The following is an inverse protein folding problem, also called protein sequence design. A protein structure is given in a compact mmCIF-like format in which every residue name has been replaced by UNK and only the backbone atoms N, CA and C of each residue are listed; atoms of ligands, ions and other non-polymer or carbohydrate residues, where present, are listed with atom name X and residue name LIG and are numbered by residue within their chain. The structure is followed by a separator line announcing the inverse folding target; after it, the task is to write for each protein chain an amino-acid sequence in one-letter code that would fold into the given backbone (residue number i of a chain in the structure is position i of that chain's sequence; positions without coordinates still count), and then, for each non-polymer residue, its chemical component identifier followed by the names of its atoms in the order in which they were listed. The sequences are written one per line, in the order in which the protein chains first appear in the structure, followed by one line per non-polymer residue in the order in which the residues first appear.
data_IF_256973133584
#
_entry.id   IF_256973133584
#
_cell.length_a   1.000
_cell.length_b   1.000
_cell.length_c   1.000
_cell.angle_alpha   90.00
_cell.angle_beta   90.00
_cell.angle_gamma   90.00
#
_symmetry.space_group_name_H-M   'P 1'
#
loop_
_entity.id
_entity.type
_entity.pdbx_description
1 polymer ?
#
# COMPACT_ATOMS: atom_id res chain seq x y z
N UNK A 1 57.23 -43.20 24.16
CA UNK A 1 56.59 -41.85 23.51
C UNK A 1 55.31 -40.86 24.20
N UNK A 2 55.09 -40.36 24.86
CA UNK A 2 53.69 -39.92 25.16
C UNK A 2 53.30 -38.76 24.18
N UNK A 3 52.18 -39.29 23.86
CA UNK A 3 50.90 -38.80 23.11
C UNK A 3 50.83 -37.27 23.06
N UNK A 4 51.69 -36.15 22.90
CA UNK A 4 51.15 -35.32 23.01
C UNK A 4 50.75 -33.99 21.96
N UNK A 5 49.13 -35.00 22.11
CA UNK A 5 48.02 -34.32 21.24
C UNK A 5 46.79 -34.14 21.58
N UNK A 6 46.58 -32.55 22.14
CA UNK A 6 45.24 -32.12 22.44
C UNK A 6 44.39 -32.31 21.40
N UNK A 7 43.40 -32.68 21.87
CA UNK A 7 42.27 -33.00 20.85
C UNK A 7 41.04 -32.34 21.94
N UNK A 8 40.39 -31.56 20.99
CA UNK A 8 39.65 -30.55 21.42
C UNK A 8 38.50 -31.00 20.52
N UNK A 9 37.27 -30.68 21.46
CA UNK A 9 36.13 -31.25 20.86
C UNK A 9 34.78 -30.59 21.35
N UNK A 10 33.92 -30.25 20.13
CA UNK A 10 32.80 -29.50 20.62
C UNK A 10 31.69 -29.70 20.87
N UNK A 11 31.23 -29.07 22.13
CA UNK A 11 30.28 -29.84 23.26
C UNK A 11 28.91 -30.09 21.83
N UNK A 12 28.42 -30.91 22.18
CA UNK A 12 27.26 -31.80 21.37
C UNK A 12 26.10 -30.11 21.69
N UNK A 13 26.20 -29.57 22.80
CA UNK A 13 24.78 -29.13 22.96
C UNK A 13 25.37 -27.70 23.86
N UNK A 14 26.05 -26.98 23.41
CA UNK A 14 26.70 -25.52 24.24
C UNK A 14 25.91 -24.66 24.27
N UNK A 15 25.97 -23.69 25.45
CA UNK A 15 25.16 -22.38 25.28
C UNK A 15 25.52 -21.51 24.05
N UNK A 16 24.09 -20.99 23.38
CA UNK A 16 24.06 -20.07 22.73
C UNK A 16 24.57 -18.85 23.30
N UNK A 17 25.92 -18.35 23.23
CA UNK A 17 25.92 -17.15 23.39
C UNK A 17 26.69 -15.80 22.81
N UNK A 18 26.16 -14.95 22.29
CA UNK A 18 25.95 -13.77 21.47
C UNK A 18 27.38 -12.88 22.16
N UNK A 19 28.48 -13.48 21.49
CA UNK A 19 29.69 -12.93 21.93
C UNK A 19 30.75 -13.24 20.24
N UNK A 20 31.51 -12.54 19.87
CA UNK A 20 31.92 -12.33 18.82
C UNK A 20 33.32 -13.40 18.81
N UNK A 21 33.77 -13.95 19.88
CA UNK A 21 34.82 -14.52 20.38
C UNK A 21 34.62 -15.66 20.86
N UNK A 22 34.94 -17.17 20.27
CA UNK A 22 34.73 -18.11 21.66
C UNK A 22 36.25 -18.08 22.27
N UNK A 23 36.69 -18.17 23.56
CA UNK A 23 38.11 -18.26 24.33
C UNK A 23 38.14 -19.54 25.08
N UNK A 24 39.21 -20.08 24.91
CA UNK A 24 40.19 -21.22 24.86
C UNK A 24 40.78 -20.72 26.29
N UNK A 25 40.96 -21.13 27.79
CA UNK A 25 41.82 -20.92 28.98
C UNK A 25 42.37 -22.04 28.95
N UNK A 26 43.81 -21.98 28.96
CA UNK A 26 44.58 -23.17 29.76
C UNK A 26 45.34 -23.03 30.86
N UNK A 27 44.93 -23.37 31.97
CA UNK A 27 45.45 -23.72 33.23
C UNK A 27 46.26 -24.97 33.26
N UNK A 28 47.83 -24.75 33.79
CA UNK A 28 48.68 -25.25 34.44
C UNK A 28 48.00 -25.59 36.17
N UNK A 29 48.24 -26.72 36.78
CA UNK A 29 48.19 -27.31 37.72
C UNK A 29 49.11 -28.36 38.37
N UNK A 30 49.66 -28.03 39.13
CA UNK A 30 50.22 -29.28 39.92
C UNK A 30 49.70 -30.00 41.12
N UNK A 31 49.92 -31.04 41.47
CA UNK A 31 48.69 -31.74 42.59
C UNK A 31 50.40 -32.32 43.77
N UNK A 32 51.70 -31.89 43.46
CA UNK A 32 52.50 -32.01 43.97
C UNK A 32 53.12 -30.43 45.33
N UNK A 33 53.12 -31.18 46.04
CA UNK A 33 53.58 -29.79 47.12
C UNK A 33 54.84 -29.02 47.41
N UNK A 34 55.96 -29.99 46.48
CA UNK A 34 57.07 -29.77 46.51
C UNK A 34 57.33 -28.89 45.04
N UNK A 35 56.46 -29.18 44.03
CA UNK A 35 56.57 -28.18 43.19
C UNK A 35 56.03 -27.02 42.84
N UNK A 36 56.96 -25.92 43.05
CA UNK A 36 57.16 -24.31 42.67
C UNK A 36 56.54 -23.94 41.02
N UNK A 37 55.17 -23.50 41.08
CA UNK A 37 55.01 -23.35 39.28
C UNK A 37 55.26 -22.00 39.34
N UNK A 38 56.25 -21.83 38.35
CA UNK A 38 56.40 -20.08 37.97
C UNK A 38 55.67 -19.34 38.07
N UNK A 39 55.40 -17.90 38.62
CA UNK A 39 54.36 -17.03 38.59
C UNK A 39 54.03 -16.58 37.13
N UNK A 40 54.59 -16.85 35.89
CA UNK A 40 54.12 -16.57 34.65
C UNK A 40 53.51 -17.84 34.32
N UNK A 41 53.82 -19.15 34.94
CA UNK A 41 52.55 -20.07 34.58
C UNK A 41 51.69 -19.71 35.09
N UNK A 42 51.51 -19.24 36.04
CA UNK A 42 50.03 -19.63 37.00
C UNK A 42 49.29 -18.64 36.55
N UNK A 43 49.61 -17.90 35.33
CA UNK A 43 48.32 -16.87 35.17
C UNK A 43 47.68 -18.05 33.81
N UNK A 44 46.55 -17.99 33.21
CA UNK A 44 46.04 -18.48 32.32
C UNK A 44 46.45 -18.43 30.91
N UNK A 45 46.77 -18.70 29.71
CA UNK A 45 47.06 -18.57 28.56
C UNK A 45 45.57 -18.88 27.91
N UNK A 46 45.56 -17.36 27.02
CA UNK A 46 43.74 -17.38 26.36
C UNK A 46 44.02 -17.49 25.26
N UNK A 47 43.13 -18.53 24.26
CA UNK A 47 43.51 -18.07 22.93
C UNK A 47 42.03 -17.98 22.15
N UNK A 48 41.94 -16.60 21.86
CA UNK A 48 40.71 -16.54 20.78
C UNK A 48 40.25 -17.15 19.81
N UNK A 49 39.05 -17.60 19.50
CA UNK A 49 38.32 -18.21 18.48
C UNK A 49 37.35 -17.45 17.54
N UNK A 50 37.41 -16.96 16.42
CA UNK A 50 36.19 -16.06 16.00
C UNK A 50 35.03 -17.01 15.46
N UNK A 51 34.00 -16.55 16.14
CA UNK A 51 32.69 -17.53 15.54
C UNK A 51 32.58 -17.28 14.21
N UNK A 52 32.27 -17.96 13.68
CA UNK A 52 31.44 -17.63 12.01
C UNK A 52 31.02 -16.48 11.61
N UNK A 53 31.53 -15.56 10.95
CA UNK A 53 30.57 -14.25 11.12
C UNK A 53 29.86 -15.00 9.80
N UNK A 54 28.57 -14.86 9.58
CA UNK A 54 27.42 -14.83 8.16
C UNK A 54 28.06 -13.69 7.83
N UNK A 55 28.32 -14.33 6.67
CA UNK A 55 28.44 -13.19 5.12
C UNK A 55 27.40 -12.96 3.93
N UNK A 56 26.66 -14.01 4.13
CA UNK A 56 25.48 -14.32 2.80
C UNK A 56 24.02 -14.57 4.02
N UNK A 57 23.15 -14.15 3.42
CA UNK A 57 21.70 -14.82 3.36
C UNK A 57 20.94 -14.52 2.56
N UNK A 58 20.28 -16.03 2.08
CA UNK A 58 19.22 -16.21 1.14
C UNK A 58 18.22 -16.79 1.35
N UNK A 59 17.11 -15.92 0.34
CA UNK A 59 15.64 -16.16 1.02
C UNK A 59 14.78 -14.70 -0.03
N UNK A 60 13.85 -14.82 0.31
CA UNK A 60 12.59 -16.20 0.78
C UNK A 60 12.82 -17.29 -0.37
N UNK A 61 12.70 -18.26 0.57
CA UNK A 61 12.82 -19.74 -0.34
C UNK A 61 11.09 -20.74 0.33
N UNK A 62 10.36 -20.54 -0.52
CA UNK A 62 9.08 -21.17 -0.04
C UNK A 62 9.24 -22.82 0.17
N UNK A 63 8.03 -23.59 0.72
CA UNK A 63 8.24 -24.96 1.82
C UNK A 63 8.61 -25.71 0.72
N UNK A 64 8.71 -25.77 -0.65
CA UNK A 64 9.34 -26.84 -1.72
C UNK A 64 10.54 -26.60 -1.64
N UNK A 65 11.31 -25.45 -1.04
CA UNK A 65 12.58 -24.99 -1.45
C UNK A 65 13.13 -23.98 -2.49
N UNK A 66 12.23 -23.84 -3.57
CA UNK A 66 12.37 -22.92 -4.21
C UNK A 66 11.99 -21.17 -4.20
N UNK A 67 13.20 -20.49 -4.64
CA UNK A 67 13.54 -18.94 -4.02
C UNK A 67 13.16 -18.52 -4.83
N UNK A 68 12.06 -17.69 -4.22
CA UNK A 68 10.88 -16.38 -4.00
C UNK A 68 11.75 -15.53 -4.76
N UNK A 69 11.72 -15.08 -6.26
CA UNK A 69 12.40 -14.13 -7.19
C UNK A 69 11.57 -12.58 -6.42
N UNK A 70 12.66 -11.94 -6.66
CA UNK A 70 12.41 -10.56 -6.62
C UNK A 70 11.23 -9.91 -6.84
N UNK A 71 10.94 -10.70 -8.45
CA UNK A 71 9.16 -10.62 -8.54
C UNK A 71 8.02 -11.13 -7.64
N UNK A 72 7.99 -12.13 -7.46
CA UNK A 72 7.28 -12.89 -6.67
C UNK A 72 7.88 -12.91 -5.08
N UNK A 73 8.28 -12.27 -4.44
CA UNK A 73 8.26 -11.47 -3.01
C UNK A 73 6.90 -10.52 -2.98
N UNK A 74 6.14 -10.13 -3.55
CA UNK A 74 4.94 -9.99 -3.62
C UNK A 74 3.39 -11.17 -3.90
N UNK A 75 3.71 -12.23 -4.22
CA UNK A 75 2.58 -13.19 -3.42
C UNK A 75 3.43 -14.17 -2.26
N UNK A 76 4.47 -13.12 -1.50
CA UNK A 76 4.88 -13.44 -0.07
C UNK A 76 3.06 -13.06 0.32
N UNK A 77 2.69 -13.87 1.23
CA UNK A 77 1.28 -14.48 1.72
C UNK A 77 1.58 -14.19 3.48
N UNK A 78 0.39 -13.73 4.17
CA UNK A 78 0.76 -13.55 5.52
C UNK A 78 0.23 -14.76 6.08
N UNK A 79 0.69 -15.28 7.27
CA UNK A 79 0.90 -16.71 7.51
C UNK A 79 1.48 -17.81 7.23
N UNK A 80 1.97 -17.58 5.88
CA UNK A 80 2.62 -18.22 5.32
C UNK A 80 4.23 -18.38 5.53
N UNK A 81 4.98 -19.81 5.81
CA UNK A 81 6.13 -19.63 6.29
C UNK A 81 7.18 -20.20 4.83
N UNK A 82 8.25 -19.35 5.36
CA UNK A 82 9.15 -18.86 4.23
C UNK A 82 10.24 -19.20 4.75
N UNK A 83 11.49 -19.97 3.79
CA UNK A 83 13.13 -19.99 4.51
C UNK A 83 13.89 -18.88 4.22
N UNK A 84 14.77 -18.72 5.32
CA UNK A 84 16.07 -18.02 5.22
C UNK A 84 17.15 -18.99 4.98
N UNK A 85 18.37 -18.97 4.31
CA UNK A 85 19.14 -19.97 4.50
C UNK A 85 20.63 -18.43 4.55
N UNK A 86 21.72 -18.95 5.77
CA UNK A 86 22.49 -18.78 6.09
C UNK A 86 23.44 -19.40 4.63
N UNK A 87 23.98 -18.94 3.65
CA UNK A 87 24.45 -19.56 2.74
C UNK A 87 25.95 -19.35 2.45
N UNK A 88 27.22 -18.49 3.50
CA UNK A 88 28.37 -18.29 3.29
C UNK A 88 28.43 -18.05 4.54
N UNK A 89 29.89 -18.24 5.11
CA UNK A 89 30.27 -17.99 6.21
C UNK A 89 32.17 -17.86 6.24
N UNK A 90 32.49 -16.83 7.64
CA UNK A 90 34.02 -16.70 7.39
C UNK A 90 34.04 -18.29 8.17
N UNK A 91 35.69 -18.68 8.05
CA UNK A 91 36.14 -19.84 7.80
C UNK A 91 35.67 -19.99 9.68
N UNK A 92 35.84 -20.86 10.64
CA UNK A 92 35.19 -21.48 12.00
C UNK A 92 35.86 -22.61 12.07
N UNK A 93 36.15 -22.43 13.17
CA UNK A 93 36.25 -23.95 13.67
C UNK A 93 35.13 -24.76 14.33
N UNK A 94 34.74 -24.38 14.52
CA UNK A 94 33.22 -24.53 15.03
C UNK A 94 31.89 -24.41 14.06
N UNK A 95 30.66 -25.66 14.73
CA UNK A 95 29.46 -25.72 13.86
C UNK A 95 28.48 -24.40 13.66
N UNK A 96 28.24 -23.58 12.74
CA UNK A 96 27.61 -22.70 12.35
C UNK A 96 26.13 -22.53 13.18
N UNK A 97 25.73 -23.72 13.21
CA UNK A 97 23.94 -23.98 13.77
C UNK A 97 23.82 -23.55 15.12
N UNK A 98 25.06 -24.19 15.74
CA UNK A 98 25.00 -23.65 17.45
C UNK A 98 25.23 -22.33 17.75
N UNK A 99 25.72 -21.42 16.90
CA UNK A 99 26.23 -20.40 17.07
C UNK A 99 25.57 -19.01 16.72
N UNK A 100 24.66 -19.42 15.57
CA UNK A 100 24.15 -18.38 14.66
C UNK A 100 22.38 -18.24 14.83
N UNK A 101 22.42 -16.47 14.80
CA UNK A 101 20.91 -16.28 15.46
C UNK A 101 20.18 -15.65 14.33
N UNK A 102 18.71 -15.79 14.28
CA UNK A 102 18.23 -15.08 13.44
C UNK A 102 17.34 -13.74 14.14
N UNK A 103 17.13 -13.13 13.12
CA UNK A 103 16.40 -11.41 14.16
C UNK A 103 15.61 -11.18 12.72
N UNK A 104 14.50 -10.31 13.07
CA UNK A 104 13.94 -9.39 12.20
C UNK A 104 14.10 -8.42 12.81
N UNK A 105 13.56 -6.84 11.52
CA UNK A 105 13.24 -5.38 11.62
C UNK A 105 11.93 -5.70 10.89
N UNK A 106 11.19 -5.00 11.79
CA UNK A 106 10.12 -4.60 11.18
C UNK A 106 9.82 -3.13 10.46
N UNK A 107 9.90 -2.48 9.34
CA UNK A 107 9.36 -1.17 9.33
C UNK A 107 10.80 0.07 9.70
N UNK A 108 12.14 -0.73 9.49
CA UNK A 108 12.94 0.11 10.16
C UNK A 108 13.27 0.53 11.58
N UNK A 109 12.15 -0.53 12.92
CA UNK A 109 12.11 -0.30 14.03
C UNK A 109 13.11 -1.06 14.88
N UNK A 110 13.20 -1.37 15.53
CA UNK A 110 13.43 -2.45 16.62
C UNK A 110 14.39 -4.01 15.74
N UNK A 111 15.75 -3.90 15.95
CA UNK A 111 16.18 -5.62 16.26
C UNK A 111 15.77 -6.47 16.84
N UNK A 112 14.75 -7.64 16.75
CA UNK A 112 14.31 -8.12 17.35
C UNK A 112 14.63 -10.01 16.99
N UNK A 113 15.10 -10.41 17.88
CA UNK A 113 15.56 -11.86 17.91
C UNK A 113 14.59 -12.78 17.62
N UNK A 114 14.26 -13.64 16.71
CA UNK A 114 13.22 -14.61 16.20
C UNK A 114 13.66 -15.68 17.53
N UNK A 115 12.84 -16.55 17.67
CA UNK A 115 11.98 -17.20 18.61
C UNK A 115 13.28 -18.79 18.41
N UNK A 116 14.27 -18.86 19.16
CA UNK A 116 14.62 -20.58 19.13
C UNK A 116 13.94 -22.03 19.10
N UNK A 117 13.60 -22.49 18.73
CA UNK A 117 13.73 -24.26 19.09
C UNK A 117 14.18 -24.91 19.15
N UNK A 118 14.87 -25.05 19.49
CA UNK A 118 15.68 -26.98 19.21
C UNK A 118 15.06 -27.81 18.67
N UNK A 119 15.92 -27.94 17.56
CA UNK A 119 15.64 -29.05 16.46
C UNK A 119 14.59 -29.21 15.20
N UNK A 120 14.48 -27.48 15.48
CA UNK A 120 12.93 -27.26 14.78
C UNK A 120 13.99 -25.85 13.76
N UNK A 121 14.28 -24.81 14.71
CA UNK A 121 14.67 -23.30 14.03
C UNK A 121 16.04 -22.93 15.31
N UNK A 122 16.80 -22.47 14.56
CA UNK A 122 17.84 -22.24 12.95
C UNK A 122 17.84 -24.26 13.05
N UNK A 123 18.19 -25.08 11.69
CA UNK A 123 18.48 -26.49 11.20
C UNK A 123 19.53 -26.04 10.32
N UNK A 124 20.20 -27.99 9.88
CA UNK A 124 21.24 -27.50 8.89
C UNK A 124 20.09 -28.26 7.45
N UNK A 125 20.01 -27.88 6.18
CA UNK A 125 19.51 -28.59 5.43
C UNK A 125 20.67 -29.26 4.66
N UNK A 126 20.51 -29.79 3.29
CA UNK A 126 21.20 -31.12 3.15
C UNK A 126 22.50 -30.34 2.64
N UNK A 127 22.88 -29.22 2.18
CA UNK A 127 24.01 -28.43 1.73
C UNK A 127 25.28 -28.06 2.80
N UNK A 128 24.12 -28.09 4.34
CA UNK A 128 24.59 -27.48 5.58
C UNK A 128 24.53 -26.27 5.50
N UNK A 129 23.68 -25.31 5.06
CA UNK A 129 23.66 -24.26 5.34
C UNK A 129 22.52 -24.22 6.37
N UNK A 130 22.83 -23.06 7.68
CA UNK A 130 21.71 -22.75 8.25
C UNK A 130 20.43 -22.00 7.93
N UNK A 131 19.28 -23.08 8.28
CA UNK A 131 18.46 -22.15 7.89
C UNK A 131 17.20 -21.91 8.96
N UNK A 132 16.35 -21.05 8.74
CA UNK A 132 15.34 -20.51 9.65
C UNK A 132 13.91 -20.19 8.72
N UNK A 133 12.56 -21.37 9.20
CA UNK A 133 11.73 -21.26 8.73
C UNK A 133 10.76 -20.56 9.69
N UNK A 134 10.70 -19.03 8.45
CA UNK A 134 9.83 -17.35 9.01
C UNK A 134 8.42 -17.49 9.07
N UNK A 135 7.82 -17.27 9.58
CA UNK A 135 6.08 -16.90 8.89
C UNK A 135 6.27 -15.85 8.93
N UNK A 136 5.40 -15.23 7.89
CA UNK A 136 5.63 -14.32 7.52
C UNK A 136 4.66 -13.25 8.22
N UNK A 137 4.42 -12.53 9.02
CA UNK A 137 3.43 -12.28 9.48
C UNK A 137 2.14 -10.90 9.76
N UNK A 138 2.67 -10.39 8.61
CA UNK A 138 2.39 -8.99 8.09
C UNK A 138 2.95 -8.06 6.97
N UNK A 139 2.19 -7.80 6.17
CA UNK A 139 2.88 -6.93 4.84
C UNK A 139 3.07 -5.59 5.52
N UNK A 140 4.53 -5.62 5.34
CA UNK A 140 5.95 -4.98 6.30
C UNK A 140 7.31 -5.11 5.56
N UNK A 141 7.83 -4.05 5.59
CA UNK A 141 9.08 -4.01 5.23
C UNK A 141 9.68 -4.57 6.47
N UNK A 142 10.42 -5.80 5.81
CA UNK A 142 10.94 -6.85 6.98
C UNK A 142 12.15 -7.20 6.35
N UNK A 143 13.22 -6.70 7.46
CA UNK A 143 14.63 -7.44 7.48
C UNK A 143 15.31 -8.73 8.11
N UNK A 144 15.50 -9.76 7.22
CA UNK A 144 15.84 -10.76 8.27
C UNK A 144 17.24 -10.91 7.93
N UNK A 145 17.43 -11.05 9.71
CA UNK A 145 19.00 -11.50 9.87
C UNK A 145 19.68 -12.31 10.24
N UNK A 146 20.67 -12.96 9.99
CA UNK A 146 21.47 -14.03 10.35
C UNK A 146 22.90 -13.28 11.14
N UNK A 147 23.18 -13.94 12.31
CA UNK A 147 24.03 -12.84 12.98
C UNK A 147 24.85 -14.23 13.95
N UNK A 148 25.65 -13.65 14.57
CA UNK A 148 26.48 -14.56 15.70
C UNK A 148 26.74 -13.56 16.98
N UNK A 149 26.84 -12.03 17.17
CA UNK A 149 26.76 -11.36 18.13
C UNK A 149 26.42 -10.50 17.67
N UNK A 150 26.81 -9.31 16.94
CA UNK A 150 25.68 -8.60 16.17
C UNK A 150 24.92 -8.65 14.89
N UNK A 151 24.07 -7.99 14.33
CA UNK A 151 23.21 -8.22 13.42
C UNK A 151 24.19 -7.38 12.26
N UNK A 152 24.00 -7.15 11.03
CA UNK A 152 24.56 -6.54 10.18
C UNK A 152 24.05 -6.67 8.87
N UNK A 153 23.90 -5.15 8.13
CA UNK A 153 22.75 -5.17 6.90
C UNK A 153 23.48 -6.16 5.87
N UNK A 154 24.45 -5.73 5.52
CA UNK A 154 25.32 -6.75 4.41
C UNK A 154 24.90 -8.17 4.43
N UNK A 155 24.90 -8.93 5.89
CA UNK A 155 24.20 -10.00 6.17
C UNK A 155 22.64 -10.24 6.34
N UNK A 156 21.88 -9.45 5.68
CA UNK A 156 20.76 -9.41 5.78
C UNK A 156 19.82 -9.64 4.75
N UNK A 157 18.99 -9.81 4.46
CA UNK A 157 17.53 -9.80 3.41
C UNK A 157 16.11 -9.09 3.61
N UNK A 158 16.41 -8.15 2.73
CA UNK A 158 14.94 -7.18 2.58
C UNK A 158 13.61 -7.78 1.87
N UNK A 159 12.93 -7.91 2.59
CA UNK A 159 11.35 -7.91 2.34
C UNK A 159 10.87 -6.72 2.34
N UNK A 160 10.69 -6.35 0.88
CA UNK A 160 10.20 -5.07 0.79
C UNK A 160 8.43 -4.74 1.08
N UNK A 161 7.93 -3.79 1.61
CA UNK A 161 6.77 -3.35 1.45
C UNK A 161 6.17 -2.70 0.44
N UNK A 162 4.61 -3.94 -0.02
CA UNK A 162 4.51 -3.74 -0.88
C UNK A 162 2.57 -3.11 -0.93
N UNK A 163 2.71 -1.83 -1.84
CA UNK A 163 1.52 -1.41 -1.21
C UNK A 163 0.36 -0.66 -2.39
N UNK A 164 -0.60 -1.39 -2.64
CA UNK A 164 -1.74 -1.07 -3.54
C UNK A 164 -1.34 0.62 -3.89
N UNK A 165 -1.64 0.89 -4.75
CA UNK A 165 -1.69 2.65 -5.03
C UNK A 165 -2.11 2.66 -6.25
N UNK A 166 -3.56 3.52 -6.12
CA UNK A 166 -4.28 4.21 -7.35
C UNK A 166 -3.33 5.47 -7.78
N UNK A 167 -3.39 5.44 -8.99
CA UNK A 167 -2.69 7.02 -9.90
C UNK A 167 -3.60 7.62 -10.42
N UNK A 168 -4.56 8.66 -10.08
CA UNK A 168 -4.77 9.53 -10.79
C UNK A 168 -4.34 10.41 -11.59
N UNK A 169 -4.65 9.90 -13.39
CA UNK A 169 -3.95 10.95 -14.18
C UNK A 169 -4.14 12.27 -14.71
N UNK A 170 -3.26 13.12 -15.03
CA UNK A 170 -3.75 13.99 -15.89
C UNK A 170 -4.57 13.58 -17.47
N UNK A 171 -4.20 12.63 -17.50
CA UNK A 171 -4.36 11.79 -19.19
C UNK A 171 -5.98 11.95 -19.11
N UNK A 172 -6.12 12.89 -20.28
CA UNK A 172 -8.12 12.85 -20.94
C UNK A 172 -7.60 11.62 -21.45
N UNK A 173 -9.11 10.73 -21.12
CA UNK A 173 -9.32 9.18 -22.01
C UNK A 173 -10.65 10.06 -22.82
N UNK A 174 -11.52 10.80 -22.27
CA UNK A 174 -12.38 11.72 -23.69
C UNK A 174 -13.57 12.00 -22.73
N UNK A 175 -14.67 12.28 -22.79
CA UNK A 175 -15.52 12.78 -22.36
C UNK A 175 -16.62 11.80 -21.87
N UNK A 176 -17.56 12.27 -20.94
CA UNK A 176 -18.85 11.33 -20.82
C UNK A 176 -19.75 12.98 -20.16
N UNK A 177 -21.18 12.42 -19.60
CA UNK A 177 -21.93 13.58 -19.29
C UNK A 177 -22.06 13.17 -17.36
N UNK A 178 -22.16 14.70 -16.73
CA UNK A 178 -22.29 13.98 -15.42
C UNK A 178 -23.42 15.18 -14.61
N UNK A 179 -24.11 14.80 -13.74
CA UNK A 179 -25.44 15.50 -13.18
C UNK A 179 -25.02 17.01 -12.97
N UNK A 180 -25.92 17.96 -12.94
CA UNK A 180 -24.79 19.37 -12.77
C UNK A 180 -25.95 19.45 -11.15
N UNK A 181 -24.89 19.58 -10.25
CA UNK A 181 -25.33 19.85 -9.17
C UNK A 181 -26.16 21.19 -8.47
N UNK A 182 -26.84 21.69 -7.49
CA UNK A 182 -27.20 22.98 -7.23
C UNK A 182 -28.40 23.60 -7.81
N UNK A 183 -28.84 22.73 -8.75
CA UNK A 183 -30.36 23.22 -9.44
C UNK A 183 -31.76 22.76 -8.72
N UNK A 184 -31.35 21.75 -7.28
CA UNK A 184 -32.75 21.26 -6.80
C UNK A 184 -34.02 20.51 -7.36
N UNK A 185 -33.57 19.82 -8.19
CA UNK A 185 -34.38 18.72 -9.11
C UNK A 185 -34.82 17.38 -7.91
N UNK A 186 -36.08 18.09 -8.07
CA UNK A 186 -37.16 16.96 -7.01
C UNK A 186 -36.95 15.49 -7.24
N UNK A 187 -37.18 14.53 -7.06
CA UNK A 187 -37.03 13.15 -7.59
C UNK A 187 -37.88 13.04 -8.24
N UNK A 188 -39.04 13.43 -8.64
CA UNK A 188 -39.82 13.62 -9.73
C UNK A 188 -40.00 14.51 -10.67
N UNK A 189 -38.18 14.89 -11.60
CA UNK A 189 -37.70 15.78 -12.45
C UNK A 189 -37.74 14.80 -13.41
N UNK A 190 -38.66 15.39 -14.46
CA UNK A 190 -38.94 14.80 -16.04
C UNK A 190 -37.86 14.42 -16.69
N UNK A 191 -36.60 15.29 -16.26
CA UNK A 191 -35.24 15.24 -16.72
C UNK A 191 -33.98 15.90 -15.57
N UNK A 192 -32.79 15.29 -16.18
CA UNK A 192 -31.93 15.19 -15.26
C UNK A 192 -30.87 16.28 -15.85
N UNK A 193 -30.85 17.73 -15.17
CA UNK A 193 -29.62 18.53 -15.71
C UNK A 193 -28.35 18.19 -15.63
N UNK A 194 -27.72 18.28 -16.81
CA UNK A 194 -26.35 17.41 -17.00
C UNK A 194 -25.05 18.47 -18.04
N UNK A 195 -23.79 18.27 -17.60
CA UNK A 195 -22.66 18.64 -18.59
C UNK A 195 -21.80 17.75 -18.91
N UNK A 196 -21.44 18.04 -19.76
CA UNK A 196 -20.20 17.19 -20.27
C UNK A 196 -18.63 17.84 -19.05
N UNK A 197 -18.22 16.34 -18.97
CA UNK A 197 -17.00 16.38 -18.81
C UNK A 197 -16.29 15.53 -18.88
N UNK A 198 -14.62 15.93 -19.05
CA UNK A 198 -13.63 14.96 -19.37
C UNK A 198 -13.79 13.79 -18.34
N UNK A 199 -12.65 12.42 -18.72
CA UNK A 199 -12.26 11.78 -17.87
C UNK A 199 -11.40 11.38 -18.18
N UNK A 200 -10.67 10.77 -17.14
CA UNK A 200 -9.00 10.99 -16.97
C UNK A 200 -8.92 9.29 -16.77
N UNK A 201 -7.74 8.70 -16.96
CA UNK A 201 -7.23 7.67 -16.35
C UNK A 201 -6.80 7.24 -14.90
N UNK A 202 -6.93 6.42 -14.59
CA UNK A 202 -6.51 6.13 -13.34
C UNK A 202 -5.92 4.23 -13.45
N UNK A 203 -4.49 4.33 -12.99
CA UNK A 203 -3.88 3.10 -13.11
C UNK A 203 -3.64 2.70 -11.39
N UNK A 204 -4.02 1.28 -11.42
CA UNK A 204 -3.75 0.54 -10.14
C UNK A 204 -2.51 -0.38 -10.81
N UNK A 205 -1.46 0.24 -9.07
CA UNK A 205 -0.04 -0.27 -9.29
C UNK A 205 0.18 -1.02 -8.14
N UNK A 206 1.51 -1.74 -8.15
CA UNK A 206 1.83 -1.93 -6.28
C UNK A 206 3.36 -1.33 -6.42
N UNK A 207 3.16 -0.62 -5.02
CA UNK A 207 4.36 0.50 -5.11
C UNK A 207 5.24 -0.96 -4.09
N UNK A 208 6.46 -0.92 -4.84
CA UNK A 208 7.28 -2.30 -4.00
C UNK A 208 8.44 -1.53 -3.54
N UNK A 209 8.05 0.19 -3.48
CA UNK A 209 9.57 0.55 -2.08
C UNK A 209 10.55 0.55 -3.64
N UNK A 210 10.80 0.03 -4.34
CA UNK A 210 11.76 0.01 -5.40
C UNK A 210 11.69 1.28 -6.48
N UNK A 211 12.27 1.71 -7.19
CA UNK A 211 12.20 3.07 -8.24
C UNK A 211 11.14 2.00 -9.41
N UNK A 212 10.53 1.13 -9.26
CA UNK A 212 9.41 0.77 -10.28
C UNK A 212 7.65 0.41 -9.66
N UNK A 213 6.56 1.28 -10.05
CA UNK A 213 5.93 0.38 -9.85
C UNK A 213 4.91 -0.60 -10.53
N UNK A 214 4.39 -1.48 -9.94
CA UNK A 214 4.26 -2.80 -10.39
C UNK A 214 2.68 -2.55 -11.56
N UNK A 215 2.42 -1.97 -12.80
CA UNK A 215 1.15 -2.00 -13.04
C UNK A 215 0.59 -3.27 -13.27
N UNK A 216 -0.93 -2.92 -12.39
CA UNK A 216 -2.06 -4.14 -12.19
C UNK A 216 -2.76 -3.86 -13.78
N UNK A 217 -3.64 -2.77 -13.44
CA UNK A 217 -5.02 -2.58 -14.66
C UNK A 217 -5.01 -0.86 -14.37
N UNK A 218 -6.05 -0.43 -15.38
CA UNK A 218 -6.26 1.01 -15.54
C UNK A 218 -8.05 0.45 -15.96
N UNK A 219 -8.87 2.25 -15.17
CA UNK A 219 -9.73 2.21 -15.49
C UNK A 219 -10.16 3.76 -15.84
N UNK A 220 -11.03 4.04 -15.92
CA UNK A 220 -11.48 5.67 -16.21
C UNK A 220 -12.40 6.64 -14.96
N UNK A 221 -12.20 7.78 -14.69
CA UNK A 221 -13.17 8.44 -13.71
C UNK A 221 -12.94 9.96 -14.08
N UNK A 222 -14.16 10.51 -13.67
CA UNK A 222 -14.34 12.64 -13.80
C UNK A 222 -13.30 12.37 -12.39
N UNK A 223 -13.16 13.53 -12.87
CA UNK A 223 -12.06 14.96 -11.69
C UNK A 223 -12.59 16.03 -11.48
N UNK A 224 -13.69 16.62 -12.21
CA UNK A 224 -14.38 17.77 -12.15
C UNK A 224 -15.88 17.01 -11.69
N UNK A 225 -16.61 18.16 -10.99
CA UNK A 225 -17.62 18.49 -9.95
C UNK A 225 -18.04 19.81 -10.42
N UNK A 226 -19.20 20.00 -11.33
CA UNK A 226 -19.83 21.16 -11.85
C UNK A 226 -20.94 21.40 -10.88
N UNK A 227 -21.45 22.35 -10.41
CA UNK A 227 -22.22 22.94 -9.55
C UNK A 227 -22.92 23.93 -10.32
N UNK A 228 -23.98 24.50 -10.32
CA UNK A 228 -24.88 25.64 -10.62
C UNK A 228 -25.02 26.81 -9.45
N UNK A 229 -24.33 27.89 -9.72
CA UNK A 229 -24.49 28.74 -8.87
C UNK A 229 -25.82 29.75 -9.16
N UNK A 230 -26.52 29.53 -10.09
CA UNK A 230 -28.04 29.92 -10.75
C UNK A 230 -27.60 30.84 -12.16
N UNK A 231 -28.50 31.41 -12.54
CA UNK A 231 -28.74 32.45 -13.69
C UNK A 231 -28.07 33.56 -13.76
N UNK A 232 -27.18 34.12 -14.54
CA UNK A 232 -27.05 35.38 -15.05
C UNK A 232 -27.98 36.20 -15.29
N UNK A 233 -27.82 37.57 -15.44
CA UNK A 233 -29.14 38.65 -16.42
C UNK A 233 -29.46 38.10 -18.09
N UNK A 234 -28.31 37.25 -18.20
CA UNK A 234 -28.36 36.65 -19.91
C UNK A 234 -29.50 35.30 -19.61
N UNK A 235 -29.80 34.98 -18.81
CA UNK A 235 -30.51 34.16 -18.58
C UNK A 235 -29.30 31.91 -18.17
N UNK A 236 -28.26 32.80 -18.19
CA UNK A 236 -27.21 31.52 -18.62
C UNK A 236 -26.63 31.00 -17.23
N UNK A 237 -26.41 29.67 -17.22
CA UNK A 237 -25.61 28.98 -15.98
C UNK A 237 -24.54 29.91 -15.72
N UNK A 238 -24.25 30.46 -14.11
CA UNK A 238 -22.83 30.46 -13.84
C UNK A 238 -22.43 29.54 -12.96
N UNK A 239 -21.19 28.28 -13.63
CA UNK A 239 -21.11 27.37 -12.94
C UNK A 239 -19.55 27.64 -12.20
N UNK A 240 -19.32 26.30 -11.14
CA UNK A 240 -18.42 26.22 -10.18
C UNK A 240 -17.94 24.89 -10.52
N UNK A 241 -16.52 24.71 -10.22
CA UNK A 241 -16.22 23.62 -10.69
C UNK A 241 -15.68 23.21 -8.85
N UNK A 242 -16.13 22.49 -8.93
CA UNK A 242 -15.94 21.68 -7.13
C UNK A 242 -14.86 20.76 -6.90
N UNK A 243 -14.29 20.36 -8.01
CA UNK A 243 -13.40 19.77 -8.06
C UNK A 243 -12.74 19.47 -7.09
N UNK A 244 -11.82 18.28 -6.49
CA UNK A 244 -10.49 18.32 -5.37
C UNK A 244 -9.19 18.33 -6.04
N UNK A 245 -9.03 19.68 -5.88
CA UNK A 245 -7.92 20.38 -6.00
C UNK A 245 -6.39 20.23 -4.83
N UNK A 246 -5.77 19.40 -4.86
CA UNK A 246 -4.68 19.53 -3.65
C UNK A 246 -4.25 20.80 -3.54
N UNK A 247 -4.05 21.29 -1.64
CA UNK A 247 -3.88 22.60 -1.41
C UNK A 247 -2.11 22.65 -1.78
N UNK A 248 -1.71 21.59 -2.17
CA UNK A 248 0.17 22.04 -2.54
C UNK A 248 -0.19 20.29 -3.51
N UNK A 249 0.56 20.17 -4.73
CA UNK A 249 0.85 19.16 -5.29
C UNK A 249 1.90 18.33 -5.34
N UNK A 250 3.29 18.92 -4.43
CA UNK A 250 4.31 18.33 -3.49
C UNK A 250 3.54 17.60 -2.25
N UNK A 251 2.49 17.48 -2.00
CA UNK A 251 1.70 16.77 -1.10
C UNK A 251 0.45 15.90 -1.51
N UNK A 252 0.20 15.46 -2.94
CA UNK A 252 -0.64 15.26 -3.64
C UNK A 252 -0.93 13.35 -3.32
N UNK A 253 -0.07 12.62 -2.82
CA UNK A 253 -0.23 11.51 -2.01
C UNK A 253 -0.78 11.16 -0.76
N UNK A 254 -1.91 10.49 -0.81
CA UNK A 254 -3.26 10.14 0.15
C UNK A 254 -2.92 8.50 0.48
N UNK A 255 -3.25 8.31 2.01
CA UNK A 255 -3.77 7.03 2.10
C UNK A 255 -5.78 6.87 1.79
N UNK A 256 -5.53 5.83 2.05
CA UNK A 256 -7.23 5.71 1.25
C UNK A 256 -7.91 4.40 2.70
N UNK A 257 -9.34 4.77 2.65
CA UNK A 257 -10.23 3.43 4.03
C UNK A 257 -11.32 3.24 2.88
N UNK A 258 -11.33 2.26 2.59
CA UNK A 258 -12.35 1.35 1.99
C UNK A 258 -13.74 1.85 2.93
N UNK A 259 -14.55 2.28 2.20
CA UNK A 259 -16.17 2.16 2.40
C UNK A 259 -17.04 1.91 2.33
N UNK A 260 -17.29 0.31 2.82
CA UNK A 260 -18.44 -0.35 2.11
C UNK A 260 -19.83 0.47 1.86
N UNK A 261 -20.58 -0.66 0.81
CA UNK A 261 -22.02 -0.09 0.64
C UNK A 261 -22.29 1.82 0.51
N UNK A 262 -21.55 2.72 -0.43
CA UNK A 262 -21.65 3.44 -0.78
C UNK A 262 -21.75 3.87 -2.21
N UNK A 263 -23.56 4.52 -2.56
CA UNK A 263 -23.72 5.56 -1.70
C UNK A 263 -24.49 4.72 -1.29
N UNK A 264 -24.98 4.89 0.49
CA UNK A 264 -25.74 4.46 1.43
C UNK A 264 -27.35 5.12 1.45
N UNK A 265 -28.50 4.63 0.98
CA UNK A 265 -29.50 4.82 1.03
C UNK A 265 -29.57 5.34 2.63
N UNK A 266 -30.22 6.58 2.90
CA UNK A 266 -30.81 7.21 4.06
C UNK A 266 -32.01 6.66 4.78
N UNK A 267 -31.71 5.41 4.94
CA UNK A 267 -33.43 4.50 6.01
C UNK A 267 -32.50 3.11 5.97
N UNK A 268 -33.34 3.06 7.44
CA UNK A 268 -33.14 1.50 8.49
C UNK A 268 -33.81 0.62 7.59
N UNK A 269 -34.74 0.96 6.60
CA UNK A 269 -35.46 -0.10 5.83
C UNK A 269 -35.00 -0.32 4.23
N UNK A 270 -33.90 -0.17 4.13
CA UNK A 270 -33.23 -0.56 2.30
C UNK A 270 -31.91 -1.36 2.55
N UNK A 271 -31.92 -2.11 1.71
CA UNK A 271 -30.61 -2.84 1.50
C UNK A 271 -29.56 -2.20 1.42
N UNK A 272 -28.24 -2.71 1.34
CA UNK A 272 -26.87 -2.05 1.35
C UNK A 272 -26.78 -2.17 -0.09
N UNK A 273 -25.89 -1.09 -0.78
CA UNK A 273 -26.10 -0.26 -2.07
C UNK A 273 -25.35 -1.37 -3.06
N UNK A 274 -24.45 -2.60 -2.03
CA UNK A 274 -23.39 -3.51 -3.02
C UNK A 274 -22.64 -3.04 -3.28
N UNK A 275 -22.24 -1.55 -3.80
CA UNK A 275 -21.35 -0.60 -4.26
C UNK A 275 -20.18 -0.06 -3.29
N UNK A 276 -19.31 -0.15 -3.76
CA UNK A 276 -18.12 0.34 -2.96
C UNK A 276 -17.72 1.27 -2.72
N UNK A 277 -16.44 2.28 -2.13
CA UNK A 277 -15.69 3.72 -2.07
C UNK A 277 -14.66 3.43 -1.18
N UNK A 278 -13.84 4.20 -1.84
CA UNK A 278 -12.60 4.63 -0.91
C UNK A 278 -12.12 6.01 -1.09
N UNK A 279 -12.30 6.43 0.42
CA UNK A 279 -12.65 7.31 0.97
C UNK A 279 -10.40 7.90 1.33
N UNK A 280 -10.09 9.26 0.46
CA UNK A 280 -9.19 9.70 0.86
C UNK A 280 -9.06 10.09 2.37
N UNK A 281 -7.61 9.73 2.66
CA UNK A 281 -7.11 10.20 4.31
C UNK A 281 -6.00 10.73 4.03
N UNK A 282 -5.51 11.82 4.95
CA UNK A 282 -4.88 11.79 5.40
C UNK A 282 -3.75 11.82 6.64
N UNK A 283 -2.87 11.28 6.95
CA UNK A 283 -2.23 10.44 8.14
C UNK A 283 -3.88 10.20 8.96
N UNK A 284 -4.69 9.55 8.38
CA UNK A 284 -5.90 8.84 8.94
C UNK A 284 -7.16 9.83 8.97
N UNK A 285 -6.71 10.83 8.78
CA UNK A 285 -7.94 12.13 8.67
C UNK A 285 -8.57 12.06 7.21
N UNK A 286 -9.86 12.72 7.26
CA UNK A 286 -10.69 12.47 5.96
C UNK A 286 -10.89 14.01 5.78
N UNK A 287 -10.82 14.93 6.42
CA UNK A 287 -10.42 15.92 6.63
C UNK A 287 -9.10 16.45 5.66
N UNK A 288 -9.07 16.75 4.65
CA UNK A 288 -7.31 16.61 4.36
C UNK A 288 -7.41 18.32 3.41
N UNK A 289 -6.24 18.63 3.22
CA UNK A 289 -5.91 20.49 2.65
C UNK A 289 -5.89 20.08 1.24
N UNK A 290 -7.05 21.33 1.00
CA UNK A 290 -7.06 21.41 -0.55
C UNK A 290 -6.86 22.83 -0.87
N UNK A 291 -7.14 23.27 -2.41
CA UNK A 291 -7.67 24.73 -2.74
C UNK A 291 -8.67 25.25 -2.14
N UNK A 292 -9.38 26.55 -1.78
CA UNK A 292 -10.32 26.86 -1.58
C UNK A 292 -11.15 26.65 -3.10
N UNK A 293 -12.23 26.84 -2.64
CA UNK A 293 -13.58 27.19 -3.86
C UNK A 293 -13.44 28.49 -4.20
N UNK A 294 -13.92 28.67 -5.47
CA UNK A 294 -14.01 30.47 -6.04
C UNK A 294 -15.14 31.04 -5.22
N UNK A 295 -16.27 30.09 -4.88
CA UNK A 295 -17.10 30.88 -3.56
C UNK A 295 -18.21 29.58 -2.86
N UNK A 296 -18.39 29.88 -1.85
CA UNK A 296 -19.47 29.26 -1.13
C UNK A 296 -21.06 29.92 -1.50
N UNK A 297 -21.16 30.49 -2.39
CA UNK A 297 -22.57 31.36 -2.11
C UNK A 297 -23.22 31.13 -4.24
N UNK A 298 -24.21 30.97 -3.70
CA UNK A 298 -24.57 30.99 -4.73
C UNK A 298 -25.51 32.71 -5.53
N UNK A 299 -25.96 33.02 -6.66
CA UNK A 299 -25.48 34.42 -7.09
C UNK A 299 -26.92 34.89 -6.32
N UNK A 300 -27.73 34.46 -5.31
CA UNK A 300 -28.90 34.99 -5.04
C UNK A 300 -28.28 35.30 -3.58
N UNK A 301 -27.28 34.88 -2.99
CA UNK A 301 -26.09 35.07 -2.10
C UNK A 301 -27.01 33.99 -1.34
N UNK A 302 -27.36 33.20 -1.16
CA UNK A 302 -27.50 31.59 -0.45
C UNK A 302 -26.43 30.79 -0.37
N UNK A 303 -26.27 30.12 0.84
CA UNK A 303 -25.01 29.35 0.41
C UNK A 303 -25.12 28.10 -0.29
N UNK A 304 -24.25 27.67 -0.79
CA UNK A 304 -23.91 26.27 -1.92
C UNK A 304 -24.36 24.75 -1.07
N UNK A 305 -25.48 23.53 -1.46
CA UNK A 305 -25.28 22.73 -1.14
C UNK A 305 -24.01 22.37 -0.19
N UNK A 306 -23.73 21.53 0.77
CA UNK A 306 -22.96 21.19 1.31
C UNK A 306 -21.67 22.13 1.39
N UNK A 307 -21.42 23.44 2.06
CA UNK A 307 -21.05 24.36 2.33
C UNK A 307 -19.28 23.85 2.65
N UNK A 308 -18.69 23.66 2.59
CA UNK A 308 -17.65 23.55 3.24
C UNK A 308 -17.28 24.25 4.55
N UNK A 309 -17.21 24.06 5.72
CA UNK A 309 -17.14 24.00 6.98
C UNK A 309 -15.40 24.95 7.03
N UNK A 310 -14.50 24.56 6.17
CA UNK A 310 -12.98 25.83 6.89
C UNK A 310 -12.86 25.70 4.97
N UNK A 311 -12.74 26.56 4.57
CA UNK A 311 -12.40 26.95 2.87
C UNK A 311 -11.41 26.14 2.23
N UNK A 312 -9.92 25.94 2.73
CA UNK A 312 -9.04 25.30 2.45
C UNK A 312 -8.95 23.79 3.07
N UNK A 313 -10.04 22.98 3.56
CA UNK A 313 -10.63 22.06 3.45
C UNK A 313 -11.23 20.99 3.03
N UNK A 314 -10.72 20.42 2.25
CA UNK A 314 -11.99 19.31 1.63
C UNK A 314 -12.58 17.76 2.46
N UNK A 315 -13.92 17.66 2.78
CA UNK A 315 -14.02 16.34 3.52
C UNK A 315 -14.45 15.34 2.98
N UNK A 316 -14.21 14.01 3.19
CA UNK A 316 -14.72 12.72 2.47
C UNK A 316 -14.42 12.86 1.16
N UNK A 317 -13.32 13.49 0.61
CA UNK A 317 -12.86 13.13 -1.29
C UNK A 317 -13.04 11.52 -0.93
N UNK A 318 -13.28 10.82 -2.30
CA UNK A 318 -13.55 9.44 -2.59
C UNK A 318 -13.49 9.17 -4.22
N UNK A 319 -13.01 8.08 -4.12
CA UNK A 319 -13.39 7.11 -5.63
C UNK A 319 -14.99 6.37 -5.05
N UNK A 320 -15.51 6.40 -6.34
CA UNK A 320 -16.58 5.45 -6.01
C UNK A 320 -17.54 5.91 -7.36
N UNK A 321 -18.69 4.91 -7.59
CA UNK A 321 -19.45 4.84 -9.07
C UNK A 321 -19.71 6.28 -9.19
N UNK A 322 -19.76 6.41 -10.33
CA UNK A 322 -19.99 7.51 -11.74
C UNK A 322 -20.80 7.38 -12.79
N UNK A 323 -21.23 7.90 -13.50
CA UNK A 323 -22.45 7.83 -14.84
C UNK A 323 -23.26 6.98 -14.18
N UNK A 324 -24.38 6.37 -15.25
CA UNK A 324 -25.63 6.15 -14.58
C UNK A 324 -25.38 4.73 -14.08
N UNK A 325 -25.73 5.05 -12.56
CA UNK A 325 -25.73 4.24 -11.89
C UNK A 325 -27.06 3.92 -10.80
N UNK A 326 -27.15 2.70 -10.61
CA UNK A 326 -28.59 1.89 -9.50
C UNK A 326 -28.30 1.73 -8.24
N UNK A 327 -29.27 2.48 -7.05
CA UNK A 327 -29.18 2.13 -6.04
C UNK A 327 -30.42 1.32 -5.83
N UNK A 328 -30.99 0.26 -5.25
CA UNK A 328 -32.18 0.00 -4.40
C UNK A 328 -32.89 -0.05 -5.64
N UNK A 329 -33.03 -0.36 -6.76
CA UNK A 329 -33.81 -0.02 -8.32
C UNK A 329 -33.89 1.26 -8.74
N UNK A 330 -33.52 1.96 -8.44
CA UNK A 330 -33.29 3.58 -8.89
C UNK A 330 -32.12 3.49 -9.83
N UNK A 331 -32.23 3.93 -11.05
CA UNK A 331 -31.15 4.35 -11.60
C UNK A 331 -31.38 6.11 -11.55
N UNK A 332 -29.88 6.52 -11.70
CA UNK A 332 -29.50 7.74 -11.02
C UNK A 332 -28.15 8.37 -11.87
N UNK A 333 -28.15 9.05 -12.58
CA UNK A 333 -26.90 9.79 -13.24
C UNK A 333 -26.09 10.46 -12.05
N UNK A 334 -24.74 10.57 -12.01
CA UNK A 334 -23.94 10.84 -10.51
C UNK A 334 -23.67 12.17 -10.97
N UNK A 335 -23.42 12.68 -10.23
CA UNK A 335 -23.03 14.06 -9.66
C UNK A 335 -21.90 14.37 -8.57
N UNK A 336 -20.60 14.74 -8.52
CA UNK A 336 -19.84 14.94 -7.98
C UNK A 336 -19.67 16.32 -7.00
N UNK A 337 -19.38 16.09 -5.85
CA UNK A 337 -18.95 17.81 -5.04
C UNK A 337 -17.81 17.49 -4.90
N UNK A 338 -16.74 16.91 -5.45
CA UNK A 338 -15.41 17.00 -5.42
C UNK A 338 -14.25 15.48 -5.39
N UNK A 339 -15.29 14.82 -5.71
CA UNK A 339 -15.28 13.58 -5.77
C UNK A 339 -14.68 12.91 -7.07
N UNK A 340 -14.45 11.70 -7.29
CA UNK A 340 -13.84 11.20 -8.36
C UNK A 340 -14.71 10.04 -8.61
N UNK A 341 -15.66 9.88 -9.85
CA UNK A 341 -16.74 8.96 -9.92
C UNK A 341 -16.15 7.88 -11.07
N UNK A 342 -16.54 6.88 -11.06
CA UNK A 342 -15.99 5.49 -11.83
C UNK A 342 -16.89 6.24 -12.97
N UNK A 343 -16.28 5.77 -14.73
CA UNK A 343 -17.27 5.52 -16.07
C UNK A 343 -16.78 4.52 -16.37
N UNK A 344 -18.04 3.75 -17.14
CA UNK A 344 -17.25 2.12 -17.68
C UNK A 344 -17.41 2.77 -19.47
N UNK A 345 -16.43 2.27 -20.15
CA UNK A 345 -15.72 2.63 -21.32
C UNK A 345 -16.91 2.85 -22.22
N UNK A 346 -18.19 2.13 -21.88
CA UNK A 346 -19.16 2.43 -23.43
C UNK A 346 -19.61 4.29 -22.92
N UNK A 347 -19.27 4.98 -22.10
CA UNK A 347 -20.24 5.93 -21.70
C UNK A 347 -19.03 7.31 -21.98
N UNK A 348 -18.06 6.65 -22.54
CA UNK A 348 -17.21 7.77 -22.34
C UNK A 348 -16.35 7.79 -24.44
N UNK A 349 -17.26 9.21 -24.40
CA UNK A 349 -16.79 9.50 -26.05
C UNK A 349 -15.91 10.54 -26.89
N UNK A 350 -15.11 10.36 -27.31
CA UNK A 350 -13.55 11.21 -28.12
C UNK A 350 -14.00 12.78 -27.65
N UNK A 351 -15.22 12.99 -27.95
CA UNK A 351 -15.39 14.66 -28.41
C UNK A 351 -16.55 15.11 -27.34
N UNK A 352 -16.40 16.29 -26.51
CA UNK A 352 -17.74 16.83 -26.35
C UNK A 352 -18.86 16.61 -27.08
N UNK A 353 -19.32 17.35 -28.24
CA UNK A 353 -19.70 17.04 -29.42
C UNK A 353 -20.29 15.41 -29.47
N UNK A 354 -19.75 14.86 -29.09
CA UNK A 354 -20.13 13.57 -29.31
C UNK A 354 -20.79 12.77 -27.86
N UNK A 355 -20.06 13.11 -26.83
CA UNK A 355 -21.28 13.04 -25.94
C UNK A 355 -22.30 13.90 -25.22
N UNK A 356 -22.57 14.88 -26.08
CA UNK A 356 -23.89 15.76 -26.27
C UNK A 356 -24.62 14.96 -26.84
N UNK A 357 -24.31 14.18 -28.02
CA UNK A 357 -25.30 13.97 -29.50
C UNK A 357 -25.75 12.48 -28.36
N UNK A 358 -25.06 11.73 -27.67
CA UNK A 358 -25.43 10.26 -27.39
C UNK A 358 -26.50 10.70 -25.92
N UNK A 359 -26.07 11.54 -25.42
CA UNK A 359 -27.15 11.87 -24.18
C UNK A 359 -28.44 12.91 -25.44
N UNK A 360 -28.58 13.40 -26.24
CA UNK A 360 -29.73 13.90 -27.50
C UNK A 360 -30.47 13.06 -27.73
N UNK A 361 -29.78 11.39 -28.06
CA UNK A 361 -30.20 10.50 -28.61
C UNK A 361 -30.82 9.35 -27.57
N UNK A 362 -30.77 9.31 -26.11
CA UNK A 362 -31.08 8.82 -25.17
C UNK A 362 -30.38 7.09 -25.51
N UNK A 363 -28.74 7.95 -25.91
CA UNK A 363 -27.56 6.51 -25.87
C UNK A 363 -27.02 6.32 -24.71
N UNK A 364 -27.46 7.04 -23.70
CA UNK A 364 -26.03 7.43 -23.04
C UNK A 364 -26.87 6.66 -21.54
N UNK A 365 -27.34 6.21 -21.28
CA UNK A 365 -27.67 5.04 -20.28
C UNK A 365 -28.67 3.70 -20.21
N UNK A 366 -28.21 2.92 -21.45
CA UNK A 366 -28.79 1.65 -21.81
C UNK A 366 -27.86 1.02 -20.84
N UNK A 367 -26.98 0.92 -20.27
CA UNK A 367 -26.29 0.29 -18.97
C UNK A 367 -25.74 0.58 -17.66
N UNK A 368 -26.27 -0.03 -17.08
CA UNK A 368 -25.53 0.72 -15.43
C UNK A 368 -24.34 0.66 -15.38
N UNK A 369 -23.52 1.58 -14.56
CA UNK A 369 -21.92 1.02 -14.50
C UNK A 369 -21.99 0.21 -13.12
N UNK A 370 -22.76 0.03 -12.75
CA UNK A 370 -22.70 -0.85 -11.16
C UNK A 370 -21.90 -2.37 -11.45
N UNK A 371 -22.21 -3.23 -12.87
CA UNK A 371 -21.56 -4.20 -12.93
C UNK A 371 -19.81 -4.05 -13.11
N UNK A 372 -19.71 -3.06 -13.58
CA UNK A 372 -17.92 -2.51 -13.89
C UNK A 372 -17.57 -1.82 -13.03
N UNK A 373 -17.89 -1.07 -11.99
CA UNK A 373 -17.39 -0.36 -10.69
C UNK A 373 -17.44 -1.89 -9.77
N UNK A 374 -18.56 -2.41 -9.62
CA UNK A 374 -18.73 -3.89 -8.95
C UNK A 374 -17.22 -4.34 -8.76
N UNK A 375 -16.90 -5.19 -10.50
CA UNK A 375 -15.42 -5.52 -10.86
C UNK A 375 -14.18 -5.05 -10.22
N UNK A 376 -14.16 -3.50 -10.91
CA UNK A 376 -13.51 -2.88 -10.59
C UNK A 376 -12.88 -2.79 -9.04
N UNK A 377 -14.09 -2.21 -8.30
CA UNK A 377 -13.47 -2.05 -6.84
C UNK A 377 -13.06 -3.76 -6.21
N UNK A 378 -13.72 -4.33 -6.47
CA UNK A 378 -13.49 -5.68 -6.06
C UNK A 378 -12.24 -6.21 -6.46
N UNK A 379 -11.51 -5.88 -7.59
CA UNK A 379 -10.08 -6.22 -7.73
C UNK A 379 -9.57 -5.25 -6.64
N UNK A 380 -9.59 -4.13 -6.74
CA UNK A 380 -9.03 -3.15 -5.79
C UNK A 380 -9.22 -3.22 -4.21
N UNK A 381 -9.82 -3.94 -4.03
CA UNK A 381 -10.35 -4.44 -2.30
C UNK A 381 -9.57 -5.93 -2.06
N UNK A 382 -9.75 -6.62 -3.20
CA UNK A 382 -8.54 -7.68 -2.55
C UNK A 382 -6.80 -7.12 -2.88
N UNK A 383 -6.83 -6.59 -3.56
CA UNK A 383 -5.42 -5.87 -3.28
C UNK A 383 -5.21 -4.99 -1.65
N UNK A 384 -6.08 -4.28 -1.62
CA UNK A 384 -6.08 -3.44 -0.06
C UNK A 384 -6.27 -4.42 0.82
N UNK A 385 -7.06 -5.72 0.66
CA UNK A 385 -6.82 -6.77 2.41
C UNK A 385 -5.98 -7.47 2.51
N UNK A 386 -4.89 -7.43 1.47
CA UNK A 386 -3.74 -7.92 2.03
C UNK A 386 -2.88 -7.01 2.71
N UNK A 387 -2.72 -5.91 2.57
CA UNK A 387 -1.79 -4.79 4.13
C UNK A 387 -2.80 -4.31 4.59
N UNK A 388 -4.47 -3.82 4.56
CA UNK A 388 -5.20 -3.13 5.08
C UNK A 388 -5.08 -1.46 4.60
N UNK A 389 -3.70 -1.24 3.75
CA UNK A 389 -3.42 -0.29 3.70
C UNK A 389 -3.16 0.01 1.81
N UNK A 390 -3.85 1.62 1.45
CA UNK A 390 -3.89 2.12 -0.19
C UNK A 390 -3.15 3.38 -0.15
N UNK A 391 -2.66 3.13 -1.21
CA UNK A 391 -2.24 4.66 -1.54
C UNK A 391 -3.27 5.53 -2.39
N UNK A 392 -3.41 6.74 -2.84
CA UNK A 392 -3.78 7.01 -3.79
C UNK A 392 -3.15 8.46 -4.37
N UNK A 393 -2.38 8.69 -5.82
CA UNK A 393 -1.76 9.46 -6.05
C UNK A 393 -2.63 10.49 -7.02
N UNK A 394 -2.21 12.10 -7.03
CA UNK A 394 -3.18 12.61 -7.83
C UNK A 394 -1.91 13.16 -8.81
N UNK A 395 -2.05 13.08 -10.00
CA UNK A 395 -1.27 13.94 -10.96
C UNK A 395 -1.36 15.49 -10.78
N UNK A 396 -0.71 15.86 -11.39
CA UNK A 396 -0.42 17.78 -11.84
C UNK A 396 -1.28 17.93 -12.60
N UNK A 397 -2.64 18.82 -12.39
CA UNK A 397 -3.40 19.30 -13.27
C UNK A 397 -3.17 20.53 -13.61
N UNK A 398 -2.78 21.53 -14.35
CA UNK A 398 -2.94 22.96 -14.18
C UNK A 398 -4.71 23.05 -14.34
N UNK A 399 -5.45 23.44 -13.35
CA UNK A 399 -6.64 23.97 -13.30
C UNK A 399 -7.37 25.32 -13.96
N UNK A 400 -6.06 25.72 -14.71
CA UNK A 400 -6.80 26.78 -15.41
C UNK A 400 -6.44 26.40 -16.87
N UNK A 401 -6.50 24.79 -17.52
CA UNK A 401 -7.08 24.46 -18.67
C UNK A 401 -8.00 23.59 -18.64
N UNK A 402 -8.58 23.06 -17.66
CA UNK A 402 -9.96 22.78 -17.30
C UNK A 402 -10.62 23.24 -18.51
N UNK A 403 -11.53 21.80 -18.66
CA UNK A 403 -12.75 22.12 -19.79
C UNK A 403 -13.55 22.62 -19.14
N UNK A 404 -14.25 23.72 -19.60
CA UNK A 404 -15.39 24.57 -18.69
C UNK A 404 -16.76 24.30 -19.64
N UNK A 405 -17.59 23.61 -19.22
CA UNK A 405 -18.89 23.47 -19.87
C UNK A 405 -20.01 24.68 -20.45
N UNK A 406 -19.91 24.32 -21.93
CA UNK A 406 -20.66 25.22 -22.60
C UNK A 406 -21.68 25.59 -22.52
N UNK A 407 -22.86 24.40 -22.55
CA UNK A 407 -24.18 23.89 -22.31
C UNK A 407 -24.46 22.93 -21.11
N UNK A 408 -25.50 23.38 -20.72
CA UNK A 408 -26.63 22.33 -19.89
C UNK A 408 -27.42 21.31 -20.12
N UNK A 409 -27.44 20.66 -20.83
CA UNK A 409 -28.14 19.32 -21.42
C UNK A 409 -29.27 18.95 -19.90
N UNK A 410 -30.28 18.63 -20.73
CA UNK A 410 -31.62 17.95 -20.57
C UNK A 410 -30.86 16.16 -19.94
N UNK A 411 -30.77 15.54 -19.24
CA UNK A 411 -30.77 14.05 -19.63
C UNK A 411 -32.32 13.50 -19.32
#
# INVERSE_FOLDING_TARGET
MANDKITIHEKENPPRIKEEYSTLSITITCDDPDVIIAPAAQKPATLKFAKPLVEKIEGPFDENNELVDEMEVDEMEVDKTYIFKATKFKESTFTPIKHIWFAEQINDGEIVDLEYKKGKNPYLDEDKNVCYKYNYKKYAKTTIYAYVWNPEKEASVEIPLIIPKVVITNQITGYTIQELKGLGTSKFAIYTPSVVVPTYKANVVLDKGSDKDEFQFSFDLTRDAWYSLGKNEKDEHVLLNRAFVPKNYEQNLYGAEWMPSYPNPISTTYLPSGLDAFVFTRFGNRKIPAQPLRTQTKLDGKPITSPRSIEDLATDVMIHVGGTYETNVFSSLGGSYGCFGYIQKQDIYTTPELAIKASEKDDYDDETTNKDWKKTVDEIIELWRKNKKMLILLDYRDESLNYYPKIVIKE
#
